data_IF_217063869250
#
_entry.id   IF_217063869250
#
_cell.length_a   1.000
_cell.length_b   1.000
_cell.length_c   1.000
_cell.angle_alpha   90.00
_cell.angle_beta   90.00
_cell.angle_gamma   90.00
#
_symmetry.space_group_name_H-M   'P 1'
#
loop_
_entity.id
_entity.type
_entity.pdbx_description
1 polymer ?
#
# COMPACT_ATOMS: atom_id res chain seq x y z
N UNK A 1 -18.17 57.57 55.11
CA UNK A 1 -17.62 58.66 53.47
C UNK A 1 -18.08 57.04 52.69
N UNK A 2 -16.97 56.30 52.54
CA UNK A 2 -16.85 55.34 51.72
C UNK A 2 -17.74 54.55 51.45
N UNK A 3 -18.65 53.83 52.21
CA UNK A 3 -20.07 53.07 52.68
C UNK A 3 -21.04 53.69 51.96
N UNK A 4 -21.13 54.90 52.29
CA UNK A 4 -22.30 55.81 52.14
C UNK A 4 -21.84 55.94 50.56
N UNK A 5 -20.96 56.28 49.90
CA UNK A 5 -20.73 56.77 48.47
C UNK A 5 -20.91 55.26 47.54
N UNK A 6 -20.98 54.30 47.92
CA UNK A 6 -20.81 53.07 47.53
C UNK A 6 -22.45 53.02 47.27
N UNK A 7 -23.15 52.93 48.50
CA UNK A 7 -24.84 52.66 48.03
C UNK A 7 -25.11 54.15 47.21
N UNK A 8 -24.59 54.83 47.69
CA UNK A 8 -24.89 56.00 46.38
C UNK A 8 -25.18 55.37 45.01
N UNK A 9 -23.96 55.49 44.57
CA UNK A 9 -23.60 54.56 43.20
C UNK A 9 -24.51 53.82 42.90
N UNK A 10 -25.21 52.63 43.74
CA UNK A 10 -25.81 51.42 43.74
C UNK A 10 -27.47 51.86 43.69
N UNK A 11 -27.65 52.80 43.78
CA UNK A 11 -29.07 53.73 43.92
C UNK A 11 -30.02 52.67 45.22
N UNK A 12 -29.17 52.30 46.67
CA UNK A 12 -29.77 51.76 47.54
C UNK A 12 -29.74 52.51 48.65
N UNK A 13 -29.20 53.85 48.37
CA UNK A 13 -29.03 54.73 49.81
C UNK A 13 -30.38 55.47 50.11
N UNK A 14 -30.22 55.27 51.75
CA UNK A 14 -31.82 56.01 52.65
C UNK A 14 -31.76 57.25 52.35
N UNK A 15 -32.53 58.23 52.62
CA UNK A 15 -32.89 59.70 52.41
C UNK A 15 -32.12 59.84 54.12
N UNK A 16 -31.65 59.31 54.78
CA UNK A 16 -30.99 60.03 56.27
C UNK A 16 -29.38 59.55 56.14
N UNK A 17 -29.12 58.55 55.56
CA UNK A 17 -27.63 58.29 54.33
C UNK A 17 -27.39 59.28 53.58
N UNK A 18 -28.60 59.98 52.34
CA UNK A 18 -28.16 61.04 51.77
C UNK A 18 -27.32 61.84 51.77
N UNK A 19 -28.57 62.08 53.48
CA UNK A 19 -28.19 63.32 53.95
C UNK A 19 -26.53 63.42 55.05
N UNK A 20 -26.53 62.44 55.61
CA UNK A 20 -25.13 61.95 55.98
C UNK A 20 -24.27 62.20 55.22
N UNK A 21 -24.58 61.67 53.62
CA UNK A 21 -23.06 61.49 52.74
C UNK A 21 -22.94 63.24 52.38
N UNK A 22 -23.86 63.97 52.00
CA UNK A 22 -23.85 65.60 51.68
C UNK A 22 -23.07 66.01 53.01
N UNK A 23 -23.53 65.66 54.29
CA UNK A 23 -23.20 66.79 55.36
C UNK A 23 -21.87 66.10 55.36
N UNK A 24 -21.16 65.06 54.79
CA UNK A 24 -19.80 64.92 54.80
C UNK A 24 -19.05 64.96 53.87
N UNK A 25 -19.63 64.98 52.88
CA UNK A 25 -19.07 65.64 51.50
C UNK A 25 -18.65 66.99 51.80
N UNK A 26 -19.42 68.25 52.40
CA UNK A 26 -19.75 69.84 52.76
C UNK A 26 -18.09 69.93 54.29
N UNK A 27 -17.79 68.77 55.01
CA UNK A 27 -16.83 68.91 55.87
C UNK A 27 -16.03 68.57 55.81
N UNK A 28 -15.51 67.60 54.16
CA UNK A 28 -14.21 67.16 53.50
C UNK A 28 -13.69 68.16 53.33
N UNK A 29 -12.29 68.31 53.41
CA UNK A 29 -11.20 69.40 52.20
C UNK A 29 -11.52 68.73 50.53
N UNK A 30 -11.51 69.48 49.86
CA UNK A 30 -11.33 69.11 48.51
C UNK A 30 -10.34 68.35 48.25
N UNK A 31 -9.12 68.45 48.59
CA UNK A 31 -8.04 67.80 48.66
C UNK A 31 -8.18 65.85 49.40
N UNK A 32 -9.05 65.74 50.32
CA UNK A 32 -9.46 64.43 50.86
C UNK A 32 -10.44 64.38 49.60
N UNK A 33 -11.97 64.81 49.26
CA UNK A 33 -12.38 63.98 48.21
C UNK A 33 -12.25 63.82 47.06
N UNK A 34 -10.57 64.34 46.75
CA UNK A 34 -9.87 63.97 45.46
C UNK A 34 -9.48 62.88 45.42
N UNK A 35 -8.69 62.62 46.43
CA UNK A 35 -8.02 61.52 46.91
C UNK A 35 -8.72 60.24 46.89
N UNK A 36 -10.09 60.46 47.36
CA UNK A 36 -10.80 59.48 47.70
C UNK A 36 -11.07 58.94 46.58
N UNK A 37 -11.91 59.76 45.56
CA UNK A 37 -12.17 59.58 44.25
C UNK A 37 -11.05 58.83 42.90
N UNK A 38 -10.36 59.38 43.54
CA UNK A 38 -8.87 58.73 42.17
C UNK A 38 -8.64 57.57 43.07
N UNK A 39 -8.35 57.07 44.14
CA UNK A 39 -8.42 55.66 44.53
C UNK A 39 -9.10 54.82 43.94
N UNK A 40 -10.81 54.90 44.18
CA UNK A 40 -11.57 54.78 43.67
C UNK A 40 -11.87 54.03 42.18
N UNK A 41 -11.28 55.50 41.66
CA UNK A 41 -11.32 55.39 40.02
C UNK A 41 -10.56 54.63 39.70
N UNK A 42 -8.78 54.35 39.94
CA UNK A 42 -8.03 53.82 39.69
C UNK A 42 -8.15 51.99 40.04
N UNK A 43 -9.00 51.72 41.20
CA UNK A 43 -9.10 50.46 41.84
C UNK A 43 -10.21 49.63 40.76
N UNK A 44 -11.41 50.70 40.23
CA UNK A 44 -12.21 50.40 38.99
C UNK A 44 -11.63 49.88 37.81
N UNK A 45 -11.07 50.34 37.80
CA UNK A 45 -10.15 50.07 35.95
C UNK A 45 -8.77 49.41 36.27
N UNK A 46 -8.65 49.24 37.39
CA UNK A 46 -7.72 48.03 37.73
C UNK A 46 -8.31 46.66 37.38
N UNK A 47 -9.73 46.65 37.57
CA UNK A 47 -10.39 45.17 37.58
C UNK A 47 -10.96 44.96 35.77
N UNK A 48 -11.15 46.12 35.65
CA UNK A 48 -11.67 46.08 34.12
C UNK A 48 -10.65 45.77 32.51
N UNK A 49 -9.17 45.99 33.50
CA UNK A 49 -7.92 46.12 32.90
C UNK A 49 -7.44 44.55 32.96
N UNK A 50 -7.69 43.51 34.46
CA UNK A 50 -7.78 42.40 34.16
C UNK A 50 -8.26 41.57 33.70
N UNK A 51 -9.67 42.11 33.84
CA UNK A 51 -10.79 41.36 33.20
C UNK A 51 -10.71 41.11 31.51
N UNK A 52 -9.88 42.10 31.17
CA UNK A 52 -10.43 42.84 29.66
C UNK A 52 -8.74 41.23 29.40
N UNK A 53 -7.61 41.89 30.03
CA UNK A 53 -6.27 40.65 29.15
C UNK A 53 -6.75 39.04 29.92
N UNK A 54 -7.22 38.66 30.89
CA UNK A 54 -7.81 37.63 31.14
C UNK A 54 -8.82 36.56 29.58
N UNK A 55 -9.49 37.38 29.24
CA UNK A 55 -10.63 37.35 28.41
C UNK A 55 -8.98 37.32 27.07
N UNK A 56 -8.36 38.16 26.65
CA UNK A 56 -7.55 37.89 25.62
C UNK A 56 -6.28 36.60 25.79
N UNK A 57 -6.34 36.26 26.90
CA UNK A 57 -5.40 34.83 27.17
C UNK A 57 -6.29 33.84 26.91
N UNK A 58 -7.25 33.71 27.44
CA UNK A 58 -8.37 32.73 27.15
C UNK A 58 -8.65 32.40 25.80
N UNK A 59 -8.84 33.51 24.51
CA UNK A 59 -9.23 33.63 23.51
C UNK A 59 -7.99 33.22 22.77
N UNK A 60 -6.63 33.71 23.39
CA UNK A 60 -5.29 33.43 22.58
C UNK A 60 -5.30 31.96 22.74
N UNK A 61 -5.85 31.02 23.99
CA UNK A 61 -5.67 29.45 24.10
C UNK A 61 -6.77 28.50 23.15
N UNK A 62 -7.68 28.92 22.91
CA UNK A 62 -8.41 29.18 22.46
C UNK A 62 -8.42 28.49 20.72
N UNK A 63 -7.89 29.63 20.18
CA UNK A 63 -7.75 29.79 18.64
C UNK A 63 -6.00 29.19 18.78
N UNK A 64 -5.14 29.15 19.56
CA UNK A 64 -4.30 27.83 19.23
C UNK A 64 -4.33 26.54 19.44
N UNK A 65 -5.45 26.28 20.08
CA UNK A 65 -6.15 24.70 20.36
C UNK A 65 -6.56 24.49 18.93
N UNK A 66 -7.16 25.22 18.36
CA UNK A 66 -8.62 25.38 17.23
C UNK A 66 -7.08 24.95 16.44
N UNK A 67 -6.53 25.65 16.35
CA UNK A 67 -5.05 25.82 15.47
C UNK A 67 -4.53 24.59 14.93
N UNK A 68 -3.79 23.69 15.89
CA UNK A 68 -3.54 22.65 16.41
C UNK A 68 -4.31 21.81 16.44
N UNK A 69 -5.21 21.83 16.31
CA UNK A 69 -6.80 20.91 16.27
C UNK A 69 -6.75 20.87 14.57
N UNK A 70 -7.06 21.79 13.73
CA UNK A 70 -7.37 21.95 12.36
C UNK A 70 -5.42 21.53 11.77
N UNK A 71 -4.25 22.02 11.99
CA UNK A 71 -3.34 20.98 11.37
C UNK A 71 -2.89 19.40 11.91
N UNK A 72 -3.78 19.09 13.06
CA UNK A 72 -3.66 17.77 13.46
C UNK A 72 -5.05 16.65 12.42
N UNK A 73 -5.60 17.52 12.35
CA UNK A 73 -6.84 16.81 11.26
C UNK A 73 -6.63 17.05 9.69
N UNK A 74 -5.49 18.12 9.48
CA UNK A 74 -5.03 18.43 8.01
C UNK A 74 -3.95 17.22 7.84
N UNK A 75 -3.19 16.85 8.86
CA UNK A 75 -1.77 15.75 8.69
C UNK A 75 -2.49 14.66 8.51
N UNK A 76 -3.63 14.07 9.54
CA UNK A 76 -4.32 13.10 9.16
C UNK A 76 -5.07 12.52 8.14
N UNK A 77 -5.18 13.91 7.17
CA UNK A 77 -6.26 13.68 6.27
C UNK A 77 -5.41 13.93 4.80
N UNK A 78 -4.11 14.10 4.89
CA UNK A 78 -2.82 14.05 4.37
C UNK A 78 -2.04 12.73 4.43
N UNK A 79 -2.13 11.94 4.98
CA UNK A 79 -1.54 10.66 5.29
C UNK A 79 -2.66 9.68 4.50
N UNK A 80 -3.87 10.12 4.75
CA UNK A 80 -4.48 9.28 3.95
C UNK A 80 -5.09 9.27 2.42
N UNK A 81 -4.69 10.52 2.22
CA UNK A 81 -4.46 10.80 0.15
C UNK A 81 -2.74 10.43 -0.14
N UNK A 82 -1.95 9.83 0.48
CA UNK A 82 -0.64 8.96 0.38
C UNK A 82 -0.86 7.91 0.22
N UNK A 83 -1.49 7.43 0.69
CA UNK A 83 -2.44 5.43 0.84
C UNK A 83 -2.75 5.01 -0.18
N UNK A 84 -3.65 5.88 -1.22
CA UNK A 84 -4.95 5.72 -2.20
C UNK A 84 -3.55 5.69 -4.06
N UNK A 85 -2.58 6.09 -3.85
CA UNK A 85 -1.37 6.05 -4.55
C UNK A 85 -0.55 4.81 -4.39
N UNK A 86 -0.48 4.34 -5.92
CA UNK A 86 -0.20 3.22 -6.26
C UNK A 86 1.06 3.38 -7.49
N UNK A 87 2.18 3.03 -6.93
CA UNK A 87 3.19 2.62 -7.69
C UNK A 87 3.01 1.09 -8.74
N UNK A 88 3.12 1.20 -10.28
CA UNK A 88 3.21 0.39 -11.23
C UNK A 88 4.04 -0.10 -12.12
N UNK A 89 4.57 -0.71 -12.20
CA UNK A 89 5.95 -1.13 -12.76
C UNK A 89 5.86 -2.64 -13.47
N UNK A 90 5.80 -2.65 -15.00
CA UNK A 90 5.15 -3.54 -15.67
C UNK A 90 6.48 -3.95 -16.67
N UNK A 91 6.80 -5.48 -16.67
CA UNK A 91 7.80 -5.86 -18.23
C UNK A 91 7.17 -5.84 -19.24
N UNK A 92 7.54 -5.41 -20.39
CA UNK A 92 7.17 -5.43 -22.00
C UNK A 92 6.97 -7.02 -22.59
N UNK A 93 6.52 -6.82 -23.26
CA UNK A 93 6.13 -8.48 -24.13
C UNK A 93 7.58 -9.08 -24.92
N UNK A 94 7.44 -10.39 -24.28
CA UNK A 94 8.77 -11.22 -24.15
C UNK A 94 10.19 -10.10 -22.88
N UNK A 95 10.30 -9.42 -22.73
CA UNK A 95 10.67 -8.70 -21.69
C UNK A 95 10.94 -8.98 -20.58
N UNK A 96 12.10 -8.93 -19.29
CA UNK A 96 12.03 -9.03 -18.27
C UNK A 96 12.44 -7.66 -17.16
N UNK A 97 12.27 -7.12 -16.37
CA UNK A 97 12.14 -6.63 -15.96
C UNK A 97 12.83 -6.18 -14.41
N UNK A 98 13.58 -5.90 -13.69
CA UNK A 98 14.33 -5.78 -12.49
C UNK A 98 13.75 -4.92 -11.50
N UNK A 99 13.55 -5.09 -10.54
CA UNK A 99 12.73 -3.85 -9.45
C UNK A 99 13.44 -4.20 -8.25
N UNK A 100 13.81 -3.05 -8.10
CA UNK A 100 14.02 -3.07 -6.09
C UNK A 100 13.19 -2.47 -5.37
N UNK A 101 12.32 -2.81 -4.90
CA UNK A 101 11.49 -2.28 -3.86
C UNK A 101 12.11 -1.39 -2.61
N UNK A 102 11.76 -0.49 -2.02
CA UNK A 102 12.01 0.49 -0.94
C UNK A 102 12.60 0.09 0.11
N UNK A 103 11.99 -1.70 0.63
CA UNK A 103 12.72 -2.56 1.73
C UNK A 103 13.79 -3.08 1.24
N UNK A 104 14.31 -3.10 0.19
CA UNK A 104 15.46 -3.60 -0.15
C UNK A 104 14.69 -4.93 -1.22
N UNK A 105 13.75 -5.68 -1.08
CA UNK A 105 13.43 -6.73 -1.84
C UNK A 105 13.52 -6.88 -3.20
N UNK A 106 14.40 -7.80 -3.76
CA UNK A 106 14.17 -7.83 -5.16
C UNK A 106 13.60 -8.94 -5.77
N UNK A 107 13.07 -7.64 -6.95
CA UNK A 107 11.90 -8.70 -7.72
C UNK A 107 12.11 -8.68 -9.31
N UNK A 108 12.16 -9.97 -10.21
CA UNK A 108 12.19 -9.99 -11.22
C UNK A 108 11.16 -10.33 -11.92
N UNK A 109 10.70 -9.73 -13.02
CA UNK A 109 8.90 -9.85 -13.44
C UNK A 109 9.16 -10.56 -14.68
N UNK A 110 8.82 -11.61 -14.98
CA UNK A 110 8.81 -11.91 -16.25
C UNK A 110 7.53 -11.35 -17.56
N UNK A 111 7.75 -11.49 -18.90
CA UNK A 111 6.91 -10.82 -19.88
C UNK A 111 5.79 -10.75 -19.66
N UNK A 112 5.04 -9.54 -20.25
CA UNK A 112 3.65 -9.51 -19.88
C UNK A 112 3.39 -9.55 -18.46
N UNK A 113 4.10 -9.04 -17.01
CA UNK A 113 3.96 -8.79 -16.02
C UNK A 113 3.84 -7.95 -15.47
N UNK A 114 3.06 -7.63 -14.04
CA UNK A 114 3.14 -6.13 -13.29
C UNK A 114 3.29 -6.39 -11.92
N UNK A 115 3.81 -5.72 -10.96
CA UNK A 115 3.71 -5.48 -9.64
C UNK A 115 3.53 -3.92 -9.26
N UNK A 116 2.51 -4.33 -8.25
CA UNK A 116 2.03 -3.08 -8.11
C UNK A 116 2.26 -3.02 -6.11
N UNK A 117 2.41 -1.57 -5.90
CA UNK A 117 2.19 -1.13 -4.45
C UNK A 117 2.35 -0.30 -4.01
N UNK A 118 1.67 0.27 -2.89
CA UNK A 118 1.39 1.27 -2.02
C UNK A 118 2.27 2.84 -2.24
N UNK A 119 1.85 4.16 -2.66
CA UNK A 119 3.26 5.16 -2.41
C UNK A 119 3.73 5.24 -0.40
N UNK A 120 3.01 4.37 0.55
CA UNK A 120 3.59 4.21 1.77
C UNK A 120 4.17 3.07 1.74
N UNK A 121 4.44 2.25 0.88
CA UNK A 121 4.80 0.65 1.07
C UNK A 121 6.57 0.78 2.01
N UNK A 122 6.72 -0.07 3.33
CA UNK A 122 7.42 -0.27 3.99
C UNK A 122 7.65 0.07 5.28
N UNK A 123 6.16 1.42 5.70
CA UNK A 123 5.70 2.26 6.00
C UNK A 123 4.97 1.80 7.09
N UNK A 124 3.73 1.57 6.21
CA UNK A 124 2.87 0.84 7.01
C UNK A 124 2.54 -0.33 6.80
N UNK A 125 2.60 -1.20 5.56
CA UNK A 125 2.85 -2.46 5.46
C UNK A 125 3.77 -2.90 4.46
N UNK A 126 4.46 -3.95 4.15
CA UNK A 126 5.22 -4.57 2.90
C UNK A 126 4.17 -5.61 1.86
N UNK A 127 3.58 -4.78 1.13
CA UNK A 127 2.38 -5.51 0.39
C UNK A 127 2.43 -5.02 -0.90
N UNK A 128 2.50 -6.17 -1.76
CA UNK A 128 2.50 -5.91 -3.61
C UNK A 128 1.39 -6.96 -3.89
N UNK A 129 1.17 -6.64 -4.88
CA UNK A 129 -0.19 -7.00 -6.23
C UNK A 129 0.87 -7.40 -7.31
N UNK A 130 0.57 -9.37 -8.09
CA UNK A 130 1.21 -9.40 -8.39
C UNK A 130 -0.01 -9.92 -9.71
N UNK A 131 0.79 -9.56 -11.08
CA UNK A 131 -0.14 -10.09 -12.28
C UNK A 131 0.96 -10.35 -12.77
N UNK A 132 0.92 -11.89 -13.29
CA UNK A 132 2.02 -12.72 -14.03
C UNK A 132 2.99 -13.22 -13.55
N UNK A 133 4.01 -13.44 -13.66
CA UNK A 133 5.07 -14.28 -13.31
C UNK A 133 6.25 -13.52 -12.80
N UNK A 134 6.88 -13.79 -11.52
CA UNK A 134 7.48 -13.07 -11.25
C UNK A 134 8.43 -13.97 -9.67
N UNK A 135 9.69 -13.45 -9.86
CA UNK A 135 10.76 -14.14 -9.31
C UNK A 135 11.14 -13.24 -8.09
N UNK A 136 10.93 -13.51 -6.57
CA UNK A 136 11.31 -12.49 -5.07
C UNK A 136 12.31 -12.66 -4.73
N UNK A 137 13.15 -12.06 -4.20
CA UNK A 137 14.22 -12.34 -3.35
C UNK A 137 14.39 -11.32 -2.16
N UNK A 138 12.98 -11.80 -1.57
CA UNK A 138 12.76 -10.48 -0.04
C UNK A 138 13.50 -10.18 0.79
N UNK A 139 13.69 -9.06 1.43
CA UNK A 139 14.80 -8.48 2.53
C UNK A 139 13.97 -8.91 3.88
N UNK A 140 14.95 -9.89 4.59
CA UNK A 140 14.52 -10.40 5.43
C UNK A 140 14.04 -9.50 6.83
N UNK A 141 12.99 -9.58 7.39
CA UNK A 141 12.39 -8.52 8.17
C UNK A 141 11.64 -9.70 9.39
N UNK A 142 11.76 -10.00 10.36
CA UNK A 142 11.26 -10.66 11.57
C UNK A 142 9.91 -9.85 12.11
N UNK A 143 9.50 -8.47 11.94
CA UNK A 143 9.00 -7.78 12.75
C UNK A 143 7.68 -7.49 11.54
N UNK A 144 7.97 -7.09 10.38
CA UNK A 144 7.01 -7.10 9.50
C UNK A 144 6.67 -7.69 8.58
N UNK A 145 6.13 -8.26 7.96
CA UNK A 145 5.59 -9.55 7.20
C UNK A 145 5.92 -9.03 5.34
N UNK A 146 6.34 -9.54 4.64
CA UNK A 146 6.04 -9.16 3.09
C UNK A 146 4.83 -10.23 2.58
N UNK A 147 3.41 -9.34 1.96
CA UNK A 147 2.60 -9.92 1.43
C UNK A 147 2.96 -9.72 -0.05
N UNK A 148 2.15 -10.96 -0.78
CA UNK A 148 2.11 -10.59 -2.07
C UNK A 148 0.53 -11.56 -2.17
N UNK A 149 -0.46 -10.10 -3.51
CA UNK A 149 -1.44 -10.13 -3.58
C UNK A 149 -1.46 -10.84 -5.18
N UNK A 150 -1.81 -12.23 -5.10
CA UNK A 150 -2.15 -12.37 -6.64
C UNK A 150 -3.31 -13.28 -6.95
N UNK A 151 -4.34 -12.54 -7.69
CA UNK A 151 -5.75 -13.13 -7.81
C UNK A 151 -6.61 -12.99 -6.87
N UNK A 152 -7.13 -14.69 -6.45
CA UNK A 152 -7.42 -14.95 -5.18
C UNK A 152 -6.55 -15.66 -4.11
N UNK A 153 -5.01 -15.79 -4.78
CA UNK A 153 -3.91 -16.08 -3.48
C UNK A 153 -3.57 -15.05 -2.84
N UNK A 154 -2.91 -15.20 -1.55
CA UNK A 154 -2.61 -14.60 -0.66
C UNK A 154 -1.18 -15.09 -0.73
N UNK A 155 -0.19 -14.89 -0.27
CA UNK A 155 0.81 -15.47 -0.21
C UNK A 155 1.88 -14.27 1.28
N UNK A 156 2.33 -14.67 2.52
CA UNK A 156 2.82 -14.04 3.46
C UNK A 156 4.54 -14.94 3.61
N UNK A 157 5.19 -14.16 3.32
CA UNK A 157 6.64 -14.60 4.33
C UNK A 157 7.26 -13.49 4.88
N UNK A 158 8.12 -14.11 5.69
CA UNK A 158 9.41 -12.54 6.33
C UNK A 158 11.09 -12.68 6.14
N UNK A 159 11.28 -13.02 5.07
CA UNK A 159 12.38 -13.10 4.32
C UNK A 159 12.63 -14.23 3.26
N UNK A 160 12.44 -14.62 2.24
CA UNK A 160 12.14 -16.31 1.31
C UNK A 160 12.56 -15.69 0.18
N UNK A 161 12.80 -16.90 -0.26
CA UNK A 161 13.30 -16.87 -2.10
C UNK A 161 12.61 -17.35 -2.62
N UNK A 162 11.52 -17.08 -3.75
CA UNK A 162 10.47 -17.58 -4.04
C UNK A 162 10.06 -17.06 -5.75
N UNK A 163 9.42 -18.43 -6.45
CA UNK A 163 8.86 -17.85 -7.49
C UNK A 163 6.87 -18.15 -7.77
N UNK A 164 6.16 -17.47 -8.17
CA UNK A 164 4.80 -16.95 -8.31
C UNK A 164 4.55 -17.02 -10.17
N UNK A 165 3.92 -17.83 -10.22
CA UNK A 165 3.35 -18.66 -11.92
C UNK A 165 1.93 -18.10 -11.96
N UNK A 166 1.19 -17.00 -12.32
CA UNK A 166 -0.40 -16.89 -12.33
C UNK A 166 -0.79 -15.86 -13.18
N UNK A 167 -0.44 -16.34 -14.35
CA UNK A 167 -1.47 -15.06 -15.30
C UNK A 167 -2.92 -14.75 -15.69
N UNK A 168 -3.50 -14.20 -16.09
CA UNK A 168 -5.07 -14.07 -15.67
C UNK A 168 -5.59 -14.64 -16.61
N UNK A 169 -4.77 -15.19 -17.58
CA UNK A 169 -4.95 -15.49 -18.82
C UNK A 169 -4.79 -17.37 -18.94
N UNK A 170 -4.53 -17.75 -17.63
CA UNK A 170 -4.06 -19.50 -17.54
C UNK A 170 -5.02 -19.60 -16.36
N UNK A 171 -5.35 -20.80 -16.50
CA UNK A 171 -6.29 -21.51 -15.91
C UNK A 171 -5.15 -22.35 -14.51
N UNK A 172 -3.87 -22.13 -14.39
CA UNK A 172 -3.17 -22.68 -13.67
C UNK A 172 -1.99 -21.71 -12.98
N UNK A 173 -2.19 -22.39 -11.54
CA UNK A 173 -1.01 -21.11 -10.53
C UNK A 173 -0.16 -21.87 -10.02
N UNK A 174 0.78 -21.23 -10.38
CA UNK A 174 2.01 -22.19 -9.04
C UNK A 174 2.73 -20.88 -8.35
N UNK A 175 3.46 -21.71 -7.06
CA UNK A 175 4.04 -21.17 -6.31
C UNK A 175 5.29 -21.96 -5.88
N UNK A 176 6.23 -21.74 -6.18
CA UNK A 176 7.73 -22.75 -5.87
C UNK A 176 8.45 -21.54 -5.03
N UNK A 177 9.05 -22.34 -3.79
CA UNK A 177 10.05 -22.48 -2.65
C UNK A 177 11.35 -22.91 -2.94
N UNK A 178 12.15 -21.95 -3.04
CA UNK A 178 13.34 -22.15 -3.33
C UNK A 178 14.16 -21.44 -1.53
N UNK A 179 14.19 -20.78 -0.73
CA UNK A 179 14.59 -20.44 0.58
C UNK A 179 13.77 -20.02 1.28
N UNK A 180 13.05 -20.28 2.55
CA UNK A 180 12.48 -19.31 4.01
C UNK A 180 12.04 -20.41 4.16
N UNK A 181 10.25 -19.64 4.35
CA UNK A 181 8.81 -20.02 4.37
C UNK A 181 7.89 -19.52 4.11
N UNK A 182 7.21 -20.16 3.21
CA UNK A 182 5.42 -19.23 2.80
C UNK A 182 4.56 -19.78 3.76
N UNK A 183 3.36 -18.93 4.05
CA UNK A 183 2.32 -19.33 4.30
C UNK A 183 1.65 -18.61 3.00
N UNK A 184 0.98 -19.61 2.53
CA UNK A 184 0.08 -19.51 1.22
C UNK A 184 -1.55 -19.36 1.52
N UNK A 185 -2.58 -18.51 1.58
CA UNK A 185 -4.24 -18.76 1.71
C UNK A 185 -4.25 -18.61 0.33
N UNK A 186 -5.61 -19.64 0.18
CA UNK A 186 -6.44 -19.77 -0.84
C UNK A 186 -7.72 -20.24 -0.84
N UNK A 187 -8.79 -19.14 -1.11
CA UNK A 187 -9.72 -19.27 -0.10
C UNK A 187 -9.84 -19.30 0.98
N UNK A 188 -10.65 -20.60 1.69
CA UNK A 188 -10.74 -21.19 2.58
C UNK A 188 -9.70 -21.56 3.65
N UNK A 189 -8.62 -22.11 2.37
CA UNK A 189 -7.50 -22.68 2.56
C UNK A 189 -6.39 -22.40 2.84
N UNK A 190 -5.57 -22.90 3.89
CA UNK A 190 -4.15 -22.28 4.15
C UNK A 190 -3.24 -23.41 3.84
N UNK A 191 -2.47 -23.18 2.88
CA UNK A 191 -0.70 -24.10 3.47
C UNK A 191 0.58 -23.09 4.14
N UNK A 192 1.55 -24.05 4.44
CA UNK A 192 2.59 -23.75 4.43
C UNK A 192 4.01 -24.57 3.59
N UNK A 193 4.59 -24.04 2.90
CA UNK A 193 5.79 -24.20 1.73
C UNK A 193 6.69 -24.38 2.89
N UNK A 194 7.73 -25.52 2.33
CA UNK A 194 8.93 -25.37 2.59
C UNK A 194 10.01 -25.61 1.92
N UNK A 195 11.18 -25.34 1.97
CA UNK A 195 11.95 -25.46 0.56
C UNK A 195 12.14 -26.50 -0.28
N UNK A 196 12.11 -26.47 -1.32
CA UNK A 196 12.50 -27.62 -2.71
C UNK A 196 10.80 -27.76 -2.45
N UNK A 197 9.68 -27.41 -2.31
CA UNK A 197 8.46 -27.64 -2.11
C UNK A 197 7.24 -26.69 -3.34
N UNK A 198 6.22 -26.94 -4.08
CA UNK A 198 5.42 -26.11 -4.62
C UNK A 198 4.04 -26.39 -4.47
N UNK A 199 3.26 -25.18 -4.38
CA UNK A 199 2.18 -25.86 -4.51
C UNK A 199 1.47 -25.43 -6.30
N UNK A 200 0.67 -26.25 -6.42
CA UNK A 200 -0.33 -26.13 -8.08
C UNK A 200 -1.29 -25.92 -7.56
N UNK A 201 -2.29 -24.65 -8.65
CA UNK A 201 -3.56 -24.80 -8.36
C UNK A 201 -4.35 -24.63 -9.68
N UNK A 202 -5.16 -25.66 -10.21
CA UNK A 202 -5.89 -25.54 -10.77
C UNK A 202 -7.19 -25.01 -10.64
N UNK A 203 -7.62 -23.65 -11.74
CA UNK A 203 -8.50 -23.01 -11.64
C UNK A 203 -10.12 -23.67 -11.73
N UNK A 204 -9.93 -25.00 -12.37
CA UNK A 204 -11.15 -25.63 -12.90
C UNK A 204 -11.39 -26.19 -11.79
N UNK A 205 -10.70 -26.97 -10.55
CA UNK A 205 -11.11 -27.29 -9.51
C UNK A 205 -10.63 -26.45 -8.34
N UNK A 206 -9.81 -25.57 -8.09
CA UNK A 206 -9.84 -24.85 -7.34
C UNK A 206 -8.55 -25.96 -6.01
N UNK A 207 -8.21 -26.87 -6.43
CA UNK A 207 -7.57 -27.91 -5.82
C UNK A 207 -5.93 -27.80 -5.49
N UNK A 208 -5.57 -27.41 -4.03
CA UNK A 208 -4.00 -26.94 -4.38
C UNK A 208 -3.11 -28.12 -4.13
N UNK A 209 -2.41 -28.61 -4.88
CA UNK A 209 -1.80 -29.84 -4.94
C UNK A 209 0.16 -29.23 -4.51
N UNK A 210 0.14 -29.85 -3.37
CA UNK A 210 2.12 -29.70 -2.94
C UNK A 210 2.44 -30.91 -3.36
N UNK A 211 3.79 -30.21 -4.33
CA UNK A 211 4.52 -31.14 -4.76
C UNK A 211 6.41 -30.92 -4.39
N UNK A 212 7.02 -31.65 -4.76
CA UNK A 212 9.04 -31.55 -4.40
C UNK A 212 9.08 -31.44 -5.93
N UNK A 213 9.98 -30.23 -5.79
CA UNK A 213 10.92 -29.78 -6.78
C UNK A 213 12.02 -29.42 -6.45
N UNK A 214 13.06 -29.64 -7.88
CA UNK A 214 14.48 -28.63 -7.54
C UNK A 214 14.52 -27.51 -7.75
N UNK A 215 13.33 -26.91 -7.82
CA UNK A 215 13.22 -25.24 -8.64
C UNK A 215 13.66 -25.11 -10.12
N UNK A 216 14.32 -26.11 -10.62
CA UNK A 216 15.21 -25.62 -12.09
C UNK A 216 14.54 -25.27 -12.87
N UNK A 217 13.03 -26.06 -13.18
CA UNK A 217 11.80 -25.55 -14.06
C UNK A 217 11.08 -24.51 -13.89
N UNK A 218 11.39 -24.20 -12.40
CA UNK A 218 10.45 -22.87 -12.17
C UNK A 218 11.07 -21.62 -12.30
N UNK A 219 12.63 -21.63 -12.20
CA UNK A 219 13.62 -20.47 -12.02
C UNK A 219 14.07 -20.34 -14.17
N UNK A 220 13.94 -21.68 -14.76
CA UNK A 220 14.95 -21.28 -15.82
C UNK A 220 14.76 -20.17 -16.45
N UNK A 221 13.42 -19.62 -16.63
CA UNK A 221 12.70 -18.71 -17.56
C UNK A 221 13.85 -17.15 -16.93
N UNK A 222 14.78 -17.19 -15.78
CA UNK A 222 15.48 -16.11 -15.51
C UNK A 222 16.77 -16.06 -16.00
N UNK A 223 17.22 -16.97 -16.39
CA UNK A 223 18.22 -17.87 -17.22
C UNK A 223 17.98 -18.17 -18.69
N UNK A 224 17.04 -17.29 -19.66
CA UNK A 224 16.71 -17.78 -20.83
C UNK A 224 16.29 -19.02 -21.42
N UNK A 225 16.01 -20.02 -20.20
CA UNK A 225 15.95 -21.24 -20.68
C UNK A 225 14.65 -21.54 -20.54
N UNK A 226 14.10 -22.33 -21.21
CA UNK A 226 12.68 -22.92 -21.61
C UNK A 226 12.12 -24.75 -21.40
N UNK A 227 12.16 -24.96 -19.89
CA UNK A 227 12.10 -26.47 -19.57
C UNK A 227 10.93 -26.85 -19.31
N UNK A 228 10.02 -28.14 -20.26
CA UNK A 228 9.29 -28.21 -20.27
C UNK A 228 9.07 -29.82 -19.51
N UNK A 229 8.35 -30.08 -18.96
CA UNK A 229 8.69 -32.04 -18.51
C UNK A 229 7.07 -32.46 -18.23
N UNK A 230 6.06 -32.78 -19.50
CA UNK A 230 5.20 -33.61 -19.65
C UNK A 230 3.78 -33.11 -19.73
N UNK A 231 4.60 -31.35 -20.46
CA UNK A 231 3.46 -30.11 -20.45
C UNK A 231 2.53 -30.51 -21.70
N UNK A 232 1.31 -30.48 -21.50
CA UNK A 232 -0.01 -30.35 -22.61
C UNK A 232 0.43 -29.12 -23.80
N UNK A 233 0.14 -29.45 -24.97
CA UNK A 233 1.28 -28.96 -26.25
C UNK A 233 0.23 -27.79 -26.03
N UNK A 234 -0.95 -26.96 -25.72
CA UNK A 234 -1.49 -25.79 -25.53
C UNK A 234 -0.69 -24.90 -24.37
N UNK A 235 -0.38 -25.62 -23.28
CA UNK A 235 0.54 -24.83 -22.38
C UNK A 235 2.16 -24.55 -23.16
N UNK A 236 2.43 -25.77 -23.67
CA UNK A 236 4.37 -25.44 -24.66
C UNK A 236 3.52 -23.64 -25.32
N UNK A 237 2.66 -23.79 -26.39
CA UNK A 237 2.65 -22.57 -26.85
C UNK A 237 2.33 -21.74 -26.45
N UNK A 238 1.10 -21.25 -25.33
CA UNK A 238 0.98 -20.43 -24.54
C UNK A 238 2.65 -19.78 -23.91
N UNK A 239 3.40 -20.62 -23.34
CA UNK A 239 4.43 -20.18 -22.60
C UNK A 239 5.63 -19.53 -23.67
N UNK A 240 5.67 -20.20 -25.10
CA UNK A 240 6.38 -20.10 -26.16
C UNK A 240 5.90 -18.39 -26.40
N UNK A 241 4.75 -18.55 -26.69
CA UNK A 241 3.81 -17.24 -27.12
C UNK A 241 4.53 -15.91 -26.12
N UNK A 242 4.43 -15.96 -24.97
CA UNK A 242 5.01 -15.50 -23.94
C UNK A 242 6.34 -14.88 -24.25
N UNK A 243 6.99 -16.09 -24.04
CA UNK A 243 8.51 -16.15 -24.37
C UNK A 243 8.85 -15.18 -25.43
N UNK A 244 8.52 -15.59 -26.44
CA UNK A 244 8.96 -14.83 -27.68
C UNK A 244 8.11 -13.37 -28.27
N UNK A 245 6.80 -13.15 -27.56
CA UNK A 245 5.99 -11.96 -27.91
C UNK A 245 5.61 -12.38 -28.95
N UNK A 246 5.21 -13.89 -29.32
CA UNK A 246 4.49 -14.12 -30.41
C UNK A 246 2.92 -14.59 -30.11
N UNK A 247 2.44 -14.66 -31.45
CA UNK A 247 0.73 -14.91 -31.25
C UNK A 247 1.26 -16.37 -32.34
N UNK A 248 0.39 -17.69 -31.75
CA UNK A 248 0.89 -18.73 -32.60
C UNK A 248 -0.47 -19.20 -32.34
N UNK A 249 -1.42 -19.36 -33.13
CA UNK A 249 -2.51 -19.47 -34.28
C UNK A 249 -2.86 -21.31 -34.20
N UNK A 250 -3.20 -22.31 -33.77
CA UNK A 250 -3.19 -23.84 -33.60
C UNK A 250 -4.40 -23.88 -35.47
N UNK A 251 -4.41 -24.24 -36.49
CA UNK A 251 -5.35 -24.89 -37.52
C UNK A 251 -4.97 -25.77 -37.35
N UNK A 252 -5.91 -27.03 -37.85
CA UNK A 252 -5.67 -28.35 -38.51
C UNK A 252 -5.95 -29.18 -36.75
N UNK A 253 -5.69 -30.55 -37.03
CA UNK A 253 -6.10 -31.95 -36.13
C UNK A 253 -5.13 -32.12 -35.21
N UNK A 254 -4.15 -31.21 -34.79
CA UNK A 254 -3.44 -31.82 -33.42
C UNK A 254 -4.29 -31.49 -32.30
N UNK A 255 -3.47 -32.62 -31.79
CA UNK A 255 -3.71 -32.75 -30.09
C UNK A 255 -3.29 -31.89 -29.62
N UNK A 256 -3.77 -31.01 -28.85
CA UNK A 256 -3.20 -29.66 -27.71
C UNK A 256 -3.01 -30.34 -26.69
N UNK A 257 -3.48 -31.59 -26.24
CA UNK A 257 -3.62 -32.26 -24.90
C UNK A 257 -2.17 -32.99 -24.81
N UNK A 258 -1.74 -33.70 -25.96
CA UNK A 258 -0.02 -34.29 -25.93
C UNK A 258 0.59 -34.10 -25.38
N UNK A 259 1.34 -34.44 -24.75
CA UNK A 259 2.28 -34.11 -23.63
C UNK A 259 3.78 -33.84 -23.96
N UNK A 260 4.53 -33.20 -24.06
CA UNK A 260 5.76 -32.44 -24.72
C UNK A 260 6.85 -32.49 -23.31
N UNK A 261 8.01 -33.16 -23.38
CA UNK A 261 9.20 -33.21 -22.27
C UNK A 261 10.46 -32.57 -23.56
N UNK A 262 10.83 -31.47 -23.03
CA UNK A 262 12.23 -30.87 -23.98
C UNK A 262 12.62 -29.81 -22.82
N UNK A 263 13.84 -29.40 -23.24
CA UNK A 263 14.71 -27.98 -22.55
C UNK A 263 15.28 -27.75 -24.04
N UNK A 264 14.55 -25.97 -23.89
CA UNK A 264 15.45 -25.55 -25.31
C UNK A 264 16.63 -23.85 -24.00
N UNK A 265 17.98 -23.70 -24.51
CA UNK A 265 18.54 -22.97 -24.24
C UNK A 265 18.64 -21.85 -25.44
N UNK A 266 19.35 -20.83 -25.46
CA UNK A 266 19.46 -19.79 -26.48
C UNK A 266 18.75 -20.13 -27.76
N UNK A 267 17.83 -20.58 -28.20
CA UNK A 267 17.19 -21.08 -29.67
C UNK A 267 15.85 -20.29 -29.78
N UNK A 268 15.97 -19.88 -30.99
CA UNK A 268 15.06 -18.97 -32.00
C UNK A 268 13.46 -19.69 -31.88
N UNK A 269 12.37 -18.92 -31.88
CA UNK A 269 11.32 -19.48 -32.30
C UNK A 269 11.12 -20.61 -33.35
N UNK A 270 11.79 -20.34 -33.92
CA UNK A 270 11.66 -20.91 -35.27
C UNK A 270 12.41 -22.05 -35.16
N UNK A 271 13.73 -22.18 -34.37
CA UNK A 271 14.36 -23.22 -33.93
C UNK A 271 13.49 -24.38 -33.10
N UNK A 272 12.70 -23.70 -32.28
CA UNK A 272 11.65 -24.74 -31.50
C UNK A 272 10.45 -25.34 -32.18
N UNK A 273 10.11 -24.42 -33.12
CA UNK A 273 8.94 -24.77 -33.66
C UNK A 273 9.20 -25.39 -34.79
N UNK A 274 10.62 -26.01 -35.72
CA UNK A 274 11.09 -26.90 -36.45
C UNK A 274 11.43 -28.37 -35.64
N UNK A 275 11.94 -28.24 -33.99
CA UNK A 275 12.06 -29.78 -33.39
C UNK A 275 10.12 -30.05 -33.10
N UNK A 276 8.96 -28.72 -32.80
CA UNK A 276 7.81 -29.48 -32.44
C UNK A 276 7.23 -30.01 -33.80
N UNK A 277 7.61 -29.20 -34.99
CA UNK A 277 6.91 -30.29 -36.17
C UNK A 277 7.35 -31.18 -36.82
N UNK A 278 8.36 -31.62 -35.98
CA UNK A 278 9.33 -32.75 -36.14
C UNK A 278 8.85 -34.01 -35.76
N UNK A 279 8.37 -33.52 -34.25
CA UNK A 279 7.67 -34.48 -33.29
C UNK A 279 5.47 -34.81 -33.53
N UNK A 280 5.11 -33.76 -33.94
CA UNK A 280 4.01 -33.39 -33.84
C UNK A 280 3.55 -33.54 -35.49
N UNK A 281 4.04 -33.71 -36.61
CA UNK A 281 4.16 -33.74 -38.02
C UNK A 281 3.05 -32.53 -38.14
N UNK A 282 3.11 -31.65 -37.77
CA UNK A 282 2.50 -30.31 -38.38
C UNK A 282 3.67 -28.96 -39.51
N UNK A 283 2.71 -28.68 -40.04
CA UNK A 283 3.58 -27.36 -40.99
C UNK A 283 3.38 -26.23 -40.40
N UNK A 284 4.33 -24.80 -40.13
CA UNK A 284 3.90 -23.51 -39.84
C UNK A 284 4.29 -22.68 -40.65
N UNK A 285 3.63 -21.19 -40.61
CA UNK A 285 3.61 -20.44 -40.93
C UNK A 285 4.27 -18.96 -40.22
N UNK A 286 5.08 -18.37 -40.70
CA UNK A 286 5.88 -17.19 -39.63
C UNK A 286 5.39 -15.77 -40.49
N UNK A 287 4.75 -14.98 -39.89
CA UNK A 287 3.96 -13.61 -40.41
C UNK A 287 4.41 -12.53 -39.23
N UNK A 288 5.50 -12.36 -39.51
CA UNK A 288 6.29 -11.48 -38.01
C UNK A 288 5.87 -11.61 -37.17
N UNK A 289 5.44 -11.54 -36.25
CA UNK A 289 4.74 -11.99 -35.09
C UNK A 289 3.65 -12.82 -34.56
N UNK A 290 3.21 -13.53 -36.11
CA UNK A 290 2.04 -14.42 -36.02
C UNK A 290 2.46 -15.37 -36.74
N UNK A 291 2.20 -16.61 -36.14
CA UNK A 291 2.65 -17.88 -36.69
C UNK A 291 1.34 -18.15 -36.46
N UNK A 292 1.05 -19.34 -37.97
CA UNK A 292 0.01 -20.37 -37.81
C UNK A 292 0.64 -21.68 -37.83
N UNK A 293 0.15 -22.53 -37.21
CA UNK A 293 0.39 -23.91 -36.91
C UNK A 293 -1.13 -24.55 -38.00
N UNK A 294 -0.45 -25.49 -38.69
CA UNK A 294 -1.42 -26.52 -40.41
C UNK A 294 -1.67 -27.63 -39.53
#
# INVERSE_FOLDING_TARGET
>A
MKRLLEKYRRGIISRDELTQLSAGMDAASDSELAELLEKEWMNENRKKSRLRLWMGITAGIMMFAALSSAIYLADIGGFKSLSDKYVAIESGTSDKSSVLLPDGTKVILNANSRIEYASDFGISERKVRLFGQGYFDVAKDSQKSFSVDVADMHIKVHGTKFNVYAYPDNDFKEVSLIEGSISLQYGDSEVQLSPNEKVCISGTSGRMNILRTDNSMETAWMEDRIIFIAKPLYQVIDQLQRHFGVQINCSGNISLTDRYTGTFTDRSISDILDILKMHYGFDYIINGNRIEIR
#
